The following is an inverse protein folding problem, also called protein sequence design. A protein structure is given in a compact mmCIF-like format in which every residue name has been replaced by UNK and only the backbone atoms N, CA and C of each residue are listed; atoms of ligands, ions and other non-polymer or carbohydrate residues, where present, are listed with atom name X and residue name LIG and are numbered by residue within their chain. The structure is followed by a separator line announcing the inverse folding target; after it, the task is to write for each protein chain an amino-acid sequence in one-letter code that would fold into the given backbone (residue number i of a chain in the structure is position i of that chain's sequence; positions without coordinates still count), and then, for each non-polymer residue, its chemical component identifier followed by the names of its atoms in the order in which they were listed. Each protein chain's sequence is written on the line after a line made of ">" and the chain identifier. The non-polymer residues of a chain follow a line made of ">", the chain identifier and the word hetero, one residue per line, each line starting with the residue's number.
data_IF_054338219542
#
_entry.id   IF_054338219542
#
_cell.length_a   1.000
_cell.length_b   1.000
_cell.length_c   1.000
_cell.angle_alpha   90.00
_cell.angle_beta   90.00
_cell.angle_gamma   90.00
#
_symmetry.space_group_name_H-M   'P 1'
#
loop_
_entity.id
_entity.type
_entity.pdbx_description
1 polymer ?
#
# COMPACT_ATOMS: atom_id res chain seq x y z
N UNK A 1 15.94 11.12 0.18
CA UNK A 1 14.91 11.29 -0.98
C UNK A 1 13.40 11.14 -0.41
N UNK A 2 12.43 11.99 -0.23
CA UNK A 2 11.21 11.93 0.62
C UNK A 2 10.78 10.68 -0.62
N UNK A 3 10.08 9.96 -0.28
CA UNK A 3 9.31 9.26 -0.78
C UNK A 3 8.26 10.26 -1.55
N UNK A 4 8.23 10.15 -2.92
CA UNK A 4 7.04 11.15 -3.83
C UNK A 4 6.10 10.65 -3.57
N UNK A 5 4.69 11.64 -3.21
CA UNK A 5 3.26 11.35 -3.41
C UNK A 5 2.77 10.44 -4.31
N UNK A 6 3.39 10.46 -5.08
CA UNK A 6 3.23 9.99 -6.81
C UNK A 6 2.93 8.52 -7.29
N UNK A 7 4.73 8.26 -6.35
CA UNK A 7 4.99 6.65 -6.34
C UNK A 7 4.03 5.95 -4.99
N UNK A 8 3.59 6.51 -4.30
CA UNK A 8 2.67 5.94 -3.12
C UNK A 8 1.46 5.38 -3.82
N UNK A 9 0.65 6.18 -4.71
CA UNK A 9 -0.48 6.19 -5.49
C UNK A 9 -0.47 5.04 -6.27
N UNK A 10 1.11 5.66 -6.76
CA UNK A 10 1.15 4.46 -8.71
C UNK A 10 1.11 2.99 -7.70
N UNK A 11 2.28 3.06 -6.68
CA UNK A 11 2.32 0.99 -6.09
C UNK A 11 1.08 1.10 -5.59
N UNK A 12 0.56 1.99 -4.91
CA UNK A 12 -0.62 1.31 -4.35
C UNK A 12 -1.73 0.83 -5.15
N UNK A 13 -2.06 1.46 -6.16
CA UNK A 13 -3.04 1.03 -7.36
C UNK A 13 -2.23 -0.02 -8.16
N UNK A 14 -1.47 0.03 -8.46
CA UNK A 14 -0.99 -1.35 -9.06
C UNK A 14 -0.52 -2.52 -8.26
N UNK A 15 -0.46 -2.18 -6.83
CA UNK A 15 -0.96 -3.83 -5.91
C UNK A 15 -2.30 -4.18 -5.79
N UNK A 16 -3.23 -3.08 -5.59
CA UNK A 16 -5.10 -3.15 -5.92
C UNK A 16 -5.59 -3.70 -7.06
N UNK A 17 -4.73 -3.34 -8.32
CA UNK A 17 -4.91 -3.95 -9.46
C UNK A 17 -4.63 -5.70 -9.59
N UNK A 18 -3.70 -5.66 -9.52
CA UNK A 18 -2.60 -7.19 -9.84
C UNK A 18 -3.23 -7.98 -8.33
N UNK A 19 -3.80 -7.53 -7.15
CA UNK A 19 -4.53 -8.63 -5.92
C UNK A 19 -5.24 -8.04 -5.58
N UNK A 20 -6.95 -7.72 -5.69
CA UNK A 20 -7.39 -6.62 -5.37
C UNK A 20 -8.29 -7.46 -4.31
N UNK A 21 -7.86 -9.03 -3.73
CA UNK A 21 -9.09 -9.57 -2.86
C UNK A 21 -7.87 -9.38 -1.50
N UNK A 22 -6.69 -9.17 -1.91
CA UNK A 22 -5.34 -9.41 -0.91
C UNK A 22 -5.61 -8.43 0.26
N UNK A 23 -6.10 -7.62 -0.04
CA UNK A 23 -6.20 -5.80 0.14
C UNK A 23 -7.62 -6.04 0.93
N UNK A 24 -7.55 -5.19 2.15
CA UNK A 24 -8.95 -5.31 3.49
C UNK A 24 -8.66 -3.76 3.45
N UNK A 25 -10.09 -3.73 4.43
CA UNK A 25 -10.20 -2.28 5.41
C UNK A 25 -9.04 -2.19 6.41
N UNK A 26 -8.13 -3.53 7.09
CA UNK A 26 -7.28 -3.27 7.97
C UNK A 26 -5.84 -3.32 7.73
N UNK A 27 -5.28 -2.22 8.67
CA UNK A 27 -3.99 -1.71 8.06
C UNK A 27 -2.86 -2.77 8.27
N UNK A 28 -3.11 -3.52 9.14
CA UNK A 28 -2.27 -4.62 9.74
C UNK A 28 -1.83 -5.63 8.55
N UNK A 29 -2.89 -6.17 8.05
CA UNK A 29 -2.66 -6.79 6.59
C UNK A 29 -2.38 -6.33 5.56
N UNK A 30 -2.93 -5.45 5.14
CA UNK A 30 -2.56 -4.09 3.79
C UNK A 30 -0.51 -4.40 4.24
N UNK A 31 -0.46 -3.74 5.41
CA UNK A 31 1.03 -3.72 5.92
C UNK A 31 1.99 -5.17 5.35
N UNK A 32 1.43 -6.07 5.86
CA UNK A 32 1.78 -7.24 5.44
C UNK A 32 1.84 -7.71 3.96
N UNK A 33 1.07 -7.59 3.42
CA UNK A 33 1.02 -7.32 1.90
C UNK A 33 1.37 -6.92 1.44
N UNK A 34 2.07 -5.63 1.40
CA UNK A 34 2.80 -5.15 0.99
C UNK A 34 4.32 -5.13 0.90
N UNK A 35 4.45 -5.78 1.83
CA UNK A 35 5.85 -6.28 2.46
C UNK A 35 6.12 -7.52 1.91
N UNK A 36 5.07 -8.23 1.50
CA UNK A 36 5.47 -9.47 0.96
C UNK A 36 5.49 -9.38 -0.82
N UNK A 37 4.42 -8.32 -1.52
CA UNK A 37 4.37 -7.92 -2.95
C UNK A 37 5.61 -7.35 -3.01
N UNK A 38 6.32 -6.09 -2.19
CA UNK A 38 7.33 -5.22 -2.80
C UNK A 38 8.41 -5.53 -2.31
N UNK A 39 9.16 -5.11 -3.01
CA UNK A 39 11.03 -4.83 -1.96
C UNK A 39 11.20 -3.80 -1.68
N UNK A 40 10.18 -3.45 -1.01
CA UNK A 40 10.57 -1.92 -0.27
C UNK A 40 10.80 -1.86 0.92
N UNK A 41 12.32 -0.89 0.86
CA UNK A 41 13.42 -1.01 2.17
C UNK A 41 13.02 0.20 2.98
N UNK A 42 12.28 0.75 2.66
CA UNK A 42 11.81 2.05 3.40
C UNK A 42 10.50 1.39 4.65
N UNK A 43 10.75 1.59 5.54
CA UNK A 43 9.47 1.37 6.89
C UNK A 43 8.87 2.63 6.65
N UNK A 44 8.86 3.59 6.23
CA UNK A 44 7.84 5.15 6.09
C UNK A 44 7.12 4.64 4.76
N UNK A 45 7.65 3.94 3.90
CA UNK A 45 7.19 4.62 2.44
C UNK A 45 6.44 3.18 2.62
N UNK A 46 6.58 2.05 2.90
CA UNK A 46 5.71 1.18 3.34
C UNK A 46 4.33 1.36 4.05
N UNK A 47 4.55 2.36 4.78
CA UNK A 47 3.63 2.47 5.80
C UNK A 47 2.66 3.52 5.05
N UNK A 48 3.15 4.28 4.20
CA UNK A 48 2.69 5.23 3.64
C UNK A 48 1.60 4.73 2.35
N UNK A 49 2.12 4.01 1.68
CA UNK A 49 1.15 2.83 0.90
C UNK A 49 0.36 1.41 1.45
N UNK A 50 0.55 1.26 2.64
CA UNK A 50 -0.16 0.72 3.27
C UNK A 50 -1.82 1.33 3.50
N UNK A 51 -1.43 2.48 4.01
CA UNK A 51 -2.42 3.86 4.57
C UNK A 51 -3.50 4.12 3.22
N UNK A 52 -1.94 4.31 2.22
CA UNK A 52 -3.13 4.71 1.03
C UNK A 52 -4.20 3.43 0.50
N UNK A 53 -3.47 2.07 0.55
CA UNK A 53 -4.50 1.24 0.38
C UNK A 53 -5.55 0.69 1.05
N UNK A 54 -5.26 1.04 2.42
CA UNK A 54 -6.77 1.29 3.73
C UNK A 54 -7.39 2.22 3.47
N UNK A 55 -7.23 2.94 3.09
CA UNK A 55 -7.82 4.35 2.30
C UNK A 55 -9.17 3.72 1.30
N UNK A 56 -8.23 3.46 0.23
CA UNK A 56 -8.74 3.38 -0.64
C UNK A 56 -10.04 2.01 -0.54
N UNK A 57 -9.97 1.05 0.22
CA UNK A 57 -10.84 -0.01 0.68
C UNK A 57 -12.03 0.12 1.79
N UNK A 58 -11.46 1.13 2.62
CA UNK A 58 -12.99 1.59 3.65
C UNK A 58 -13.70 2.31 2.46
N UNK A 59 -13.16 3.24 1.86
CA UNK A 59 -13.90 4.59 0.72
C UNK A 59 -14.18 5.40 2.12
N UNK A 60 -14.56 6.52 1.61
CA UNK A 60 -14.99 7.76 2.01
C UNK A 60 -16.11 7.06 2.91
#
# INVERSE_FOLDING_TARGET
>A
MTADPEDIISVGDRLLRQHPDSFSGQFSKNKQMVTKMTNVGSIRLRNRIAGYITRKKVGP
#
